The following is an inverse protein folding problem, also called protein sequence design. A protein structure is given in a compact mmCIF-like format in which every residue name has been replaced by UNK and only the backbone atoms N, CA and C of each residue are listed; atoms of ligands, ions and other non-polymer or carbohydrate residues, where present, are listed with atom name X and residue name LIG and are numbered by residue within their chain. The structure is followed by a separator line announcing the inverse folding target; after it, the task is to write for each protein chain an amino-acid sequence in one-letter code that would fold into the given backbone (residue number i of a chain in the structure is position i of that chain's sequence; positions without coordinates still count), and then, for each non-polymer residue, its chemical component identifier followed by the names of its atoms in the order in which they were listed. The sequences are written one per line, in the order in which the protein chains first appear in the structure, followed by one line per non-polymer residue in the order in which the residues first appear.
data_IF_783075921974
#
_entry.id   IF_783075921974
#
_cell.length_a   1.000
_cell.length_b   1.000
_cell.length_c   1.000
_cell.angle_alpha   90.00
_cell.angle_beta   90.00
_cell.angle_gamma   90.00
#
_symmetry.space_group_name_H-M   'P 1'
#
loop_
_entity.id
_entity.type
_entity.pdbx_description
1 polymer ?
#
# COMPACT_ATOMS: atom_id res chain seq x y z
N UNK A 1 1.50 -16.65 -13.62
CA UNK A 1 1.83 -15.55 -13.09
C UNK A 1 0.95 -14.96 -12.84
N UNK A 2 0.04 -14.97 -11.83
CA UNK A 2 -0.83 -13.85 -11.15
C UNK A 2 -0.57 -12.49 -10.58
N UNK A 3 -0.11 -11.65 -11.62
CA UNK A 3 0.25 -10.54 -10.78
C UNK A 3 -0.43 -9.52 -10.14
N UNK A 4 -1.92 -10.19 -10.04
CA UNK A 4 -3.06 -10.07 -8.96
C UNK A 4 -3.11 -10.41 -7.88
N UNK A 5 -1.98 -11.84 -7.35
CA UNK A 5 -1.95 -12.47 -5.94
C UNK A 5 -1.09 -11.56 -5.13
N UNK A 6 -0.28 -10.89 -5.70
CA UNK A 6 0.85 -10.34 -4.60
C UNK A 6 0.31 -8.44 -3.35
N UNK A 7 0.02 -8.01 -4.80
CA UNK A 7 -1.13 -7.04 -4.61
C UNK A 7 -1.89 -7.56 -3.37
N UNK A 8 -2.52 -8.47 -3.31
CA UNK A 8 -3.61 -8.76 -3.11
C UNK A 8 -3.06 -9.45 -1.23
N UNK A 9 -2.13 -10.40 -1.99
CA UNK A 9 -1.54 -10.77 -0.12
C UNK A 9 -1.05 -9.72 0.70
N UNK A 10 -0.20 -8.62 -0.14
CA UNK A 10 0.45 -7.55 0.62
C UNK A 10 -0.58 -6.64 1.27
N UNK A 11 -2.02 -6.53 0.97
CA UNK A 11 -2.84 -5.64 1.02
C UNK A 11 -3.59 -6.33 2.34
N UNK A 12 -3.79 -7.92 2.48
CA UNK A 12 -4.48 -8.64 3.77
C UNK A 12 -3.04 -8.38 4.51
N UNK A 13 -2.13 -8.72 4.62
CA UNK A 13 -0.97 -8.65 5.71
C UNK A 13 -0.86 -7.57 6.14
N UNK A 14 -1.21 -6.30 5.18
CA UNK A 14 -1.30 -4.93 5.99
C UNK A 14 -2.72 -4.21 6.65
N UNK A 15 -3.67 -5.05 6.19
CA UNK A 15 -4.57 -5.08 7.01
C UNK A 15 -4.92 -5.83 8.19
N UNK A 16 -3.84 -7.19 8.69
CA UNK A 16 -3.65 -7.71 9.53
C UNK A 16 -2.97 -7.07 10.88
N UNK A 17 -1.96 -6.65 10.34
CA UNK A 17 -0.81 -6.11 11.06
C UNK A 17 -1.46 -5.15 12.09
N UNK A 18 -2.51 -4.42 11.75
CA UNK A 18 -2.64 -3.03 13.16
C UNK A 18 -4.30 -2.99 12.67
N UNK A 19 -4.62 -3.59 14.12
CA UNK A 19 -6.56 -3.27 14.01
C UNK A 19 -6.89 -1.68 13.24
N UNK A 20 -6.40 -0.67 13.71
CA UNK A 20 -7.02 0.35 13.25
C UNK A 20 -6.28 0.67 11.78
N UNK A 21 -5.51 0.41 11.17
CA UNK A 21 -5.12 0.13 9.91
C UNK A 21 -6.83 -0.81 9.06
N UNK A 22 -6.87 -1.88 9.61
CA UNK A 22 -7.73 -2.76 9.53
C UNK A 22 -9.02 -1.88 9.42
N UNK A 23 -9.60 -1.57 10.47
CA UNK A 23 -10.59 -0.36 10.06
C UNK A 23 -10.99 0.71 9.32
N UNK A 24 -9.86 1.63 9.31
CA UNK A 24 -9.49 2.26 7.91
C UNK A 24 -10.25 1.96 6.61
N UNK A 25 -9.16 1.16 6.22
CA UNK A 25 -9.53 -0.15 4.72
C UNK A 25 -10.71 -0.56 4.77
N UNK A 26 -10.88 -1.64 5.84
CA UNK A 26 -12.59 -2.01 5.69
C UNK A 26 -13.63 -1.22 5.38
N UNK A 27 -13.38 0.45 6.15
CA UNK A 27 -14.62 1.69 6.05
C UNK A 27 -14.41 1.99 4.18
N UNK A 28 -13.03 1.65 3.99
CA UNK A 28 -12.66 2.91 2.65
C UNK A 28 -13.33 1.42 1.53
N UNK A 29 -13.53 0.28 1.75
CA UNK A 29 -14.09 -0.65 1.17
C UNK A 29 -15.38 -0.63 0.74
N UNK A 30 -15.96 -0.19 2.04
CA UNK A 30 -17.36 0.16 2.18
C UNK A 30 -18.03 0.91 1.41
N UNK A 31 -17.05 1.56 1.25
CA UNK A 31 -17.58 3.21 0.98
C UNK A 31 -17.30 3.04 -0.83
N UNK A 32 -16.59 2.91 -0.98
CA UNK A 32 -15.49 2.90 -2.74
C UNK A 32 -15.67 1.35 -3.84
N UNK A 33 -15.78 0.26 -2.68
CA UNK A 33 -15.94 -0.88 -3.27
C UNK A 33 -14.38 -1.51 -3.11
N UNK A 34 -14.23 -2.99 -3.41
CA UNK A 34 -12.90 -3.67 -2.75
C UNK A 34 -11.80 -3.32 -3.88
N UNK A 35 -12.08 -3.03 -5.33
CA UNK A 35 -11.16 -3.18 -6.35
C UNK A 35 -10.69 -1.56 -6.12
N UNK A 36 -11.36 -0.87 -6.05
CA UNK A 36 -11.20 1.22 -5.90
C UNK A 36 -9.99 1.37 -4.45
N UNK A 37 -10.33 0.17 -3.68
CA UNK A 37 -9.84 0.32 -2.40
C UNK A 37 -8.20 -0.22 -3.07
N UNK A 38 -8.26 -1.66 -3.26
CA UNK A 38 -7.02 -2.16 -3.56
C UNK A 38 -5.95 -1.58 -4.63
N UNK A 39 -6.75 -0.44 -5.84
CA UNK A 39 -5.73 0.04 -6.42
C UNK A 39 -5.54 1.61 -5.95
N UNK A 40 -6.33 2.36 -4.52
CA UNK A 40 -5.42 3.32 -3.76
C UNK A 40 -4.34 2.73 -3.06
N UNK A 41 -4.12 1.61 -2.04
CA UNK A 41 -3.58 0.84 -1.61
C UNK A 41 -2.07 0.76 -2.29
N UNK A 42 -2.50 0.08 -3.62
CA UNK A 42 -1.32 -0.11 -4.68
C UNK A 42 -0.63 1.44 -4.67
N UNK A 43 -1.41 2.52 -4.94
CA UNK A 43 -0.82 4.26 -5.30
C UNK A 43 0.09 4.30 -3.96
N UNK A 44 -0.73 3.85 -2.51
CA UNK A 44 0.42 4.45 -1.86
C UNK A 44 1.75 3.41 -1.42
N UNK A 45 1.84 1.97 -1.69
CA UNK A 45 2.95 1.63 -1.96
C UNK A 45 3.73 2.40 -2.94
N UNK A 46 3.50 2.64 -4.13
CA UNK A 46 4.23 3.31 -4.82
C UNK A 46 5.00 4.85 -5.05
N UNK A 47 4.32 5.33 -3.59
CA UNK A 47 4.79 6.53 -3.41
C UNK A 47 5.69 6.60 -2.12
N UNK A 48 5.61 4.87 -1.29
CA UNK A 48 6.53 4.85 -0.46
C UNK A 48 8.11 4.53 -1.02
N UNK A 49 8.09 3.48 -1.74
CA UNK A 49 9.01 3.37 -2.94
C UNK A 49 9.86 4.84 -3.78
N UNK A 50 9.29 5.40 -3.92
CA UNK A 50 9.46 6.72 -4.53
C UNK A 50 10.07 7.55 -3.57
N UNK A 51 9.91 7.55 -2.28
CA UNK A 51 10.42 8.76 -1.24
C UNK A 51 11.74 7.78 -0.66
N UNK A 52 11.98 6.64 -0.46
CA UNK A 52 13.40 5.81 0.05
C UNK A 52 14.16 6.31 -1.47
N UNK A 53 13.52 6.08 -2.37
CA UNK A 53 14.71 6.62 -3.47
C UNK A 53 15.60 7.74 -3.41
N UNK A 54 14.70 9.01 -3.01
CA UNK A 54 15.18 9.90 -3.10
C UNK A 54 15.76 10.64 -1.74
N UNK A 55 15.97 8.96 -0.32
CA UNK A 55 16.79 9.59 0.66
C UNK A 55 18.03 9.06 0.37
N UNK A 56 18.51 7.90 -0.23
CA UNK A 56 19.57 7.30 -0.32
C UNK A 56 20.49 7.91 -1.71
N UNK A 57 19.91 8.66 -2.44
CA UNK A 57 20.57 10.02 -3.02
C UNK A 57 21.36 11.09 -2.49
N UNK A 58 20.90 11.44 -1.56
CA UNK A 58 21.28 12.79 -0.89
C UNK A 58 22.43 12.68 -0.14
N UNK A 59 22.52 11.09 0.28
CA UNK A 59 23.61 10.71 1.51
C UNK A 59 25.18 10.66 0.66
N UNK A 60 24.94 10.17 -0.88
CA UNK A 60 26.44 10.01 -1.97
C UNK A 60 27.08 11.52 -1.97
N UNK A 61 26.47 12.25 -1.85
CA UNK A 61 26.94 13.94 -2.25
C UNK A 61 27.89 14.46 -1.40
N UNK A 62 27.95 14.19 -0.22
CA UNK A 62 29.35 14.76 0.60
C UNK A 62 30.29 14.07 0.67
#
# INVERSE_FOLDING_TARGET
MLIGSKVLEEFIDHIERDDFVRLRWLKRIRQSGFDQALSEYRETLMDLETHQTNICRIDQSQ
#
